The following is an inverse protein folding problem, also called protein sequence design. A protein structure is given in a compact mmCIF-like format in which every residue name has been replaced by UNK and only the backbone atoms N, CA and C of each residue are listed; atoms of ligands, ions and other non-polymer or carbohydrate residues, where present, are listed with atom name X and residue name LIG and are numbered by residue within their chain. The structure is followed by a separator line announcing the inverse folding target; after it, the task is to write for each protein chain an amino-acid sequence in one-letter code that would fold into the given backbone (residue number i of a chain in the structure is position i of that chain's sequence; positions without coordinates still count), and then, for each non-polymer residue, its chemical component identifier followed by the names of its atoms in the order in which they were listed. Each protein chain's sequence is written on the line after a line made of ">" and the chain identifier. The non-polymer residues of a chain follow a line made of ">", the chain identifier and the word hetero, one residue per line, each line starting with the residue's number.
data_IF_958174819088
#
_entry.id   IF_958174819088
#
_cell.length_a   1.000
_cell.length_b   1.000
_cell.length_c   1.000
_cell.angle_alpha   90.00
_cell.angle_beta   90.00
_cell.angle_gamma   90.00
#
_symmetry.space_group_name_H-M   'P 1'
#
loop_
_entity.id
_entity.type
_entity.pdbx_description
1 polymer ?
#
# COMPACT_ATOMS: atom_id res chain seq x y z
N UNK A 1 15.15 33.21 23.10
CA UNK A 1 14.61 32.79 24.43
C UNK A 1 15.95 32.81 25.46
N UNK A 2 15.71 33.92 26.52
CA UNK A 2 16.36 34.31 27.76
C UNK A 2 17.24 32.82 28.62
N UNK A 3 17.94 32.49 29.21
CA UNK A 3 18.67 31.80 29.90
C UNK A 3 18.42 30.91 31.02
N UNK A 4 18.08 32.07 31.72
CA UNK A 4 16.93 31.75 32.69
C UNK A 4 15.76 30.74 32.61
N UNK A 5 15.18 30.65 31.49
CA UNK A 5 14.15 29.72 31.31
C UNK A 5 14.13 28.50 30.70
N UNK A 6 15.40 28.33 30.55
CA UNK A 6 16.06 26.67 30.18
C UNK A 6 16.00 25.78 31.37
N UNK A 7 16.31 26.24 32.62
CA UNK A 7 16.42 25.58 33.79
C UNK A 7 15.06 25.25 34.48
N UNK A 8 13.94 25.42 33.75
CA UNK A 8 12.85 24.73 34.76
C UNK A 8 12.30 23.96 33.86
N UNK A 9 11.66 23.15 34.90
CA UNK A 9 11.59 21.89 34.83
C UNK A 9 10.39 21.58 33.65
N UNK A 10 9.11 22.50 33.53
CA UNK A 10 8.81 22.86 32.05
C UNK A 10 8.88 22.73 31.39
N UNK A 11 9.96 23.29 30.78
CA UNK A 11 10.85 23.56 29.65
C UNK A 11 11.57 22.61 29.76
N UNK A 12 12.27 21.46 29.96
CA UNK A 12 12.85 20.67 30.11
C UNK A 12 11.42 19.61 29.24
N UNK A 13 10.39 19.53 30.23
CA UNK A 13 9.58 18.55 29.49
C UNK A 13 9.02 18.79 28.20
N UNK A 14 9.01 20.49 27.88
CA UNK A 14 8.05 20.73 26.22
C UNK A 14 9.35 20.30 25.50
N UNK A 15 10.74 20.34 25.91
CA UNK A 15 11.96 19.93 24.73
C UNK A 15 11.94 18.37 24.73
N UNK A 16 11.37 17.60 25.74
CA UNK A 16 11.43 16.25 25.45
C UNK A 16 10.10 16.05 24.70
N UNK A 17 8.62 16.72 25.03
CA UNK A 17 7.31 16.16 24.37
C UNK A 17 7.91 16.85 22.70
N UNK A 18 8.50 17.88 22.43
CA UNK A 18 8.60 18.58 21.26
C UNK A 18 9.72 17.54 20.22
N UNK A 19 10.89 16.72 21.27
CA UNK A 19 11.94 16.14 20.27
C UNK A 19 10.81 14.41 20.41
N UNK A 20 10.53 14.05 20.47
CA UNK A 20 9.62 13.12 20.98
C UNK A 20 8.87 12.60 20.05
N UNK A 21 7.42 14.24 19.33
CA UNK A 21 6.75 14.44 18.29
C UNK A 21 7.63 14.44 17.24
N UNK A 22 8.39 15.71 17.17
CA UNK A 22 9.18 15.21 15.45
C UNK A 22 10.28 14.35 15.74
N UNK A 23 10.42 13.58 16.52
CA UNK A 23 10.75 11.92 15.85
C UNK A 23 9.78 11.09 15.36
N UNK A 24 8.43 11.07 15.51
CA UNK A 24 7.66 10.28 15.26
C UNK A 24 6.85 11.31 13.76
N UNK A 25 7.22 12.30 13.52
CA UNK A 25 6.80 12.80 12.00
C UNK A 25 7.25 12.14 10.60
N UNK A 26 8.28 11.14 10.73
CA UNK A 26 8.15 10.80 9.68
C UNK A 26 6.92 8.99 9.71
N UNK A 27 6.75 8.43 10.47
CA UNK A 27 6.07 7.80 10.52
C UNK A 27 4.46 8.06 10.37
N UNK A 28 4.44 9.48 10.67
CA UNK A 28 2.93 9.91 10.77
C UNK A 28 2.95 9.97 9.40
N UNK A 29 3.71 10.85 8.52
CA UNK A 29 4.21 11.00 7.22
C UNK A 29 3.47 9.56 6.06
N UNK A 30 4.35 8.53 6.75
CA UNK A 30 3.70 7.57 6.47
C UNK A 30 2.71 6.82 6.43
N UNK A 31 2.23 6.97 7.71
CA UNK A 31 0.33 6.58 7.94
C UNK A 31 -0.34 7.20 6.94
N UNK A 32 -0.15 8.23 6.55
CA UNK A 32 -0.59 9.22 5.88
C UNK A 32 -0.69 8.53 4.23
N UNK A 33 -0.45 7.56 3.81
CA UNK A 33 -0.18 6.93 2.87
C UNK A 33 -1.39 6.48 1.95
N UNK A 34 -2.10 7.29 0.86
CA UNK A 34 -3.50 6.42 0.16
C UNK A 34 -3.57 5.28 -0.15
N UNK A 35 -2.09 4.12 -0.23
CA UNK A 35 -2.40 3.00 -0.41
C UNK A 35 -3.09 2.11 0.99
N UNK A 36 -3.33 3.18 2.03
CA UNK A 36 -3.63 2.17 2.92
C UNK A 36 -4.99 2.02 3.13
N UNK A 37 -5.49 0.83 3.96
CA UNK A 37 -6.87 0.28 3.87
C UNK A 37 -7.21 -0.25 5.54
N UNK A 38 -8.50 -0.46 5.87
CA UNK A 38 -9.29 -0.81 7.21
C UNK A 38 -8.23 -2.55 7.64
N UNK A 39 -7.80 -3.12 6.39
CA UNK A 39 -6.78 -3.76 6.88
C UNK A 39 -5.77 -3.64 7.36
N UNK A 40 -4.40 -2.72 7.13
CA UNK A 40 -3.44 -2.37 7.25
C UNK A 40 -3.61 -1.75 8.92
N UNK A 41 -5.22 -0.68 8.60
CA UNK A 41 -5.14 0.07 10.08
C UNK A 41 -5.45 -0.84 11.24
N UNK A 42 -6.36 -2.60 10.85
CA UNK A 42 -6.39 -3.33 11.64
C UNK A 42 -4.88 -3.93 12.34
N UNK A 43 -3.95 -4.28 11.36
CA UNK A 43 -2.67 -4.65 12.13
C UNK A 43 -1.99 -3.56 12.59
N UNK A 44 -2.05 -2.37 12.01
CA UNK A 44 -1.50 -1.16 13.09
C UNK A 44 -2.30 -1.69 14.74
N UNK A 45 -3.29 -1.51 14.88
CA UNK A 45 -4.04 -1.20 15.99
C UNK A 45 -3.36 -2.82 16.39
N UNK A 46 -3.58 -3.75 16.11
CA UNK A 46 -2.83 -4.66 16.88
C UNK A 46 -1.45 -5.30 17.26
N UNK A 47 -0.60 -4.41 16.57
CA UNK A 47 0.84 -4.16 16.59
C UNK A 47 1.01 -3.15 17.85
N UNK A 48 -0.01 -2.39 18.06
CA UNK A 48 -0.04 -0.67 18.75
C UNK A 48 -0.36 -0.92 20.10
N UNK A 49 -1.56 -2.27 20.33
CA UNK A 49 -2.33 -2.31 20.72
C UNK A 49 -3.50 -1.59 21.19
N UNK A 50 -4.17 -0.65 20.39
CA UNK A 50 -4.45 0.31 20.66
C UNK A 50 -5.60 0.12 19.72
N UNK A 51 -7.06 0.58 19.90
CA UNK A 51 -8.31 -0.19 18.99
C UNK A 51 -8.67 1.16 18.05
N UNK A 52 -9.47 0.45 17.14
CA UNK A 52 -9.95 2.14 16.36
C UNK A 52 -9.14 2.83 15.94
N UNK A 53 -8.04 2.36 15.23
CA UNK A 53 -6.90 3.51 13.95
C UNK A 53 -7.68 3.75 13.07
N UNK A 54 -8.45 2.92 12.56
CA UNK A 54 -8.92 3.63 11.26
C UNK A 54 -9.12 5.25 11.02
N UNK A 55 -8.81 5.68 10.11
CA UNK A 55 -9.40 6.80 9.93
C UNK A 55 -11.11 7.26 9.56
N UNK A 56 -11.44 6.22 8.83
CA UNK A 56 -13.36 5.90 8.66
C UNK A 56 -13.57 6.12 10.16
N UNK A 57 -13.19 5.25 11.54
CA UNK A 57 -14.20 5.51 12.24
C UNK A 57 -14.09 6.68 12.85
N UNK A 58 -15.44 7.01 13.56
CA UNK A 58 -16.08 8.54 13.90
C UNK A 58 -14.85 9.02 15.17
N UNK A 59 -14.35 7.78 16.40
CA UNK A 59 -13.95 8.27 17.43
C UNK A 59 -12.56 8.60 16.89
N UNK A 60 -11.86 8.80 15.94
CA UNK A 60 -10.49 8.69 15.99
C UNK A 60 -10.17 10.20 16.49
N UNK A 61 -9.47 10.60 16.79
CA UNK A 61 -8.43 11.76 17.24
C UNK A 61 -7.51 11.28 16.84
N UNK A 62 -6.71 12.94 16.38
CA UNK A 62 -5.16 13.00 16.14
C UNK A 62 -4.74 12.56 16.96
N UNK A 63 -4.87 13.30 18.19
CA UNK A 63 -4.29 12.60 19.61
C UNK A 63 -4.04 11.83 20.00
N UNK A 64 -4.68 10.61 19.73
CA UNK A 64 -4.80 8.85 19.45
C UNK A 64 -3.28 8.68 18.92
N UNK A 65 -3.52 9.02 17.52
CA UNK A 65 -2.42 8.49 16.67
C UNK A 65 -0.68 9.37 17.36
N UNK A 66 -0.68 10.29 17.59
CA UNK A 66 0.12 10.69 18.33
C UNK A 66 0.58 10.29 19.53
N UNK A 67 -0.32 9.66 20.22
CA UNK A 67 0.02 8.89 21.72
C UNK A 67 0.51 7.95 21.14
N UNK A 68 0.18 7.46 20.40
CA UNK A 68 0.85 5.65 20.04
C UNK A 68 2.17 5.60 19.99
N UNK A 69 2.57 4.21 20.73
CA UNK A 69 4.01 4.03 21.27
C UNK A 69 4.78 3.67 19.60
N UNK A 70 4.93 5.03 18.73
CA UNK A 70 5.74 5.20 16.98
C UNK A 70 6.70 5.52 17.74
N UNK A 71 7.49 6.13 18.50
CA UNK A 71 8.77 6.83 18.60
C UNK A 71 9.27 6.14 18.35
N UNK A 72 10.87 7.18 18.30
CA UNK A 72 12.01 6.43 17.55
C UNK A 72 13.03 5.39 18.20
N UNK A 73 12.54 5.07 19.55
CA UNK A 73 12.65 4.21 20.30
C UNK A 73 12.18 2.68 21.10
N UNK A 74 10.62 3.36 20.32
CA UNK A 74 9.42 2.07 20.35
C UNK A 74 9.67 1.15 19.69
N UNK A 75 9.43 -0.33 20.10
CA UNK A 75 9.76 -1.36 19.40
C UNK A 75 8.64 -1.37 18.75
N UNK A 76 7.48 -1.53 18.73
CA UNK A 76 6.51 -2.11 17.69
C UNK A 76 6.25 -0.54 16.32
N UNK A 77 7.63 0.64 16.42
CA UNK A 77 7.44 1.35 15.07
C UNK A 77 7.81 0.64 13.80
N UNK A 78 9.01 -0.34 13.62
CA UNK A 78 9.70 -0.96 12.47
C UNK A 78 8.32 -1.71 12.35
N UNK A 79 7.62 -2.65 12.85
CA UNK A 79 6.35 -3.15 12.47
C UNK A 79 5.04 -2.47 11.93
N UNK A 80 5.22 -1.12 12.42
CA UNK A 80 4.25 -0.02 11.61
C UNK A 80 4.81 0.24 10.04
N UNK A 81 6.20 0.68 10.11
CA UNK A 81 7.00 1.07 9.22
C UNK A 81 6.78 0.04 8.47
N UNK A 82 6.95 -0.98 8.13
CA UNK A 82 6.67 -2.36 7.64
C UNK A 82 4.92 -2.39 6.92
N UNK A 83 4.50 -2.20 7.74
CA UNK A 83 2.99 -2.03 7.42
C UNK A 83 2.63 -1.27 6.22
N UNK A 84 3.12 0.28 6.51
CA UNK A 84 3.47 0.89 5.63
C UNK A 84 3.68 0.51 4.01
N UNK A 85 4.67 -0.17 4.24
CA UNK A 85 5.30 -0.08 3.09
C UNK A 85 5.04 -1.20 2.26
N UNK A 86 4.32 -2.10 3.36
CA UNK A 86 3.69 -3.69 2.69
C UNK A 86 2.59 -2.99 1.83
N UNK A 87 1.82 -1.49 2.62
CA UNK A 87 0.09 -1.51 1.75
C UNK A 87 0.74 -0.36 0.43
N UNK A 88 1.87 -0.11 0.42
CA UNK A 88 2.37 0.93 -0.90
C UNK A 88 2.28 -0.29 -2.26
N UNK A 89 3.11 -0.87 -1.66
CA UNK A 89 3.62 -2.68 -2.53
C UNK A 89 2.25 -3.18 -3.01
N UNK A 90 1.29 -3.16 -1.81
CA UNK A 90 0.01 -4.26 -2.46
C UNK A 90 -0.59 -2.92 -3.39
N UNK A 91 -0.78 -2.01 -3.30
CA UNK A 91 -1.38 -0.75 -4.34
C UNK A 91 -0.66 -1.01 -5.78
N UNK A 92 1.19 -0.79 -5.61
CA UNK A 92 1.39 -1.58 -6.65
C UNK A 92 0.98 -2.55 -7.37
N UNK A 93 0.84 -3.66 -6.64
CA UNK A 93 0.52 -5.23 -7.30
C UNK A 93 -1.68 -5.34 -7.85
N UNK A 94 -1.93 -4.77 -6.92
CA UNK A 94 -3.35 -4.31 -6.97
C UNK A 94 -3.63 -3.66 -8.96
N UNK A 95 -2.50 -2.48 -9.04
CA UNK A 95 -2.66 -1.60 -10.36
C UNK A 95 -2.66 -2.34 -11.07
N UNK A 96 -1.23 -3.07 -11.31
CA UNK A 96 -1.05 -3.67 -12.24
C UNK A 96 -1.85 -5.48 -12.33
N UNK A 97 -2.65 -5.18 -11.41
CA UNK A 97 -3.50 -6.81 -11.94
C UNK A 97 -4.65 -6.19 -12.57
N UNK A 98 -5.18 -4.42 -12.27
CA UNK A 98 -5.99 -4.18 -12.80
C UNK A 98 -5.71 -4.14 -14.32
N UNK A 99 -4.39 -3.14 -14.50
CA UNK A 99 -4.03 -3.18 -15.47
C UNK A 99 -4.14 -4.81 -16.78
N UNK A 100 -3.32 -5.72 -16.24
CA UNK A 100 -3.69 -7.32 -16.74
C UNK A 100 -5.35 -7.49 -17.42
N UNK A 101 -5.95 -6.92 -15.88
CA UNK A 101 -7.67 -7.52 -16.60
C UNK A 101 -8.05 -6.52 -17.20
N UNK A 102 -7.77 -4.94 -17.35
CA UNK A 102 -8.38 -4.30 -18.16
C UNK A 102 -7.88 -4.72 -19.97
N UNK A 103 -6.67 -4.65 -19.93
CA UNK A 103 -6.08 -6.00 -21.09
C UNK A 103 -6.63 -6.53 -21.94
N UNK A 104 -6.72 -7.38 -21.03
CA UNK A 104 -7.95 -9.01 -21.34
C UNK A 104 -9.28 -8.85 -21.53
N UNK A 105 -9.36 -7.90 -20.98
CA UNK A 105 -11.39 -7.32 -21.18
C UNK A 105 -11.35 -7.32 -22.83
N UNK A 106 -10.90 -6.26 -23.24
CA UNK A 106 -11.17 -6.42 -24.27
C UNK A 106 -10.25 -6.91 -25.75
N UNK A 107 -10.16 -7.92 -25.47
CA UNK A 107 -9.01 -8.85 -26.15
C UNK A 107 -10.08 -9.75 -26.87
N UNK A 108 -10.61 -9.50 -28.38
CA UNK A 108 -11.15 -10.95 -29.11
C UNK A 108 -10.92 -11.10 -30.00
N UNK A 109 -10.91 -12.53 -30.24
CA UNK A 109 -10.46 -13.69 -31.28
C UNK A 109 -11.50 -13.13 -32.63
N UNK A 110 -10.30 -13.09 -34.19
CA UNK A 110 -10.51 -12.93 -34.90
C UNK A 110 -11.33 -13.89 -35.64
N UNK A 111 -11.79 -14.13 -36.43
CA UNK A 111 -12.84 -14.96 -37.45
C UNK A 111 -12.27 -14.78 -39.00
N UNK A 112 -11.98 -15.65 -39.38
CA UNK A 112 -11.31 -15.31 -40.86
C UNK A 112 -12.19 -16.33 -41.79
N UNK A 113 -12.82 -16.01 -43.38
CA UNK A 113 -13.34 -16.96 -44.00
C UNK A 113 -12.42 -17.97 -44.88
N UNK A 114 -13.81 -19.31 -44.96
CA UNK A 114 -13.57 -20.72 -44.93
C UNK A 114 -14.04 -21.09 -46.14
N UNK A 115 -13.81 -20.73 -47.42
CA UNK A 115 -13.78 -20.96 -48.77
C UNK A 115 -15.14 -20.45 -48.71
N UNK A 116 -16.04 -20.87 -49.36
CA UNK A 116 -17.94 -20.50 -49.24
C UNK A 116 -18.91 -20.29 -47.90
N UNK A 117 -17.59 -21.20 -46.98
CA UNK A 117 -18.77 -21.18 -45.86
C UNK A 117 -18.89 -20.68 -44.76
N UNK A 118 -18.41 -19.35 -45.62
CA UNK A 118 -18.49 -18.06 -44.01
C UNK A 118 -16.79 -18.50 -43.04
N UNK A 119 -17.05 -17.41 -41.96
CA UNK A 119 -16.20 -17.28 -40.52
C UNK A 119 -15.82 -18.32 -40.24
N UNK A 120 -15.18 -19.26 -40.52
CA UNK A 120 -15.19 -21.07 -39.93
C UNK A 120 -13.77 -21.12 -39.46
N UNK A 121 -12.60 -20.37 -39.72
CA UNK A 121 -11.19 -20.01 -39.63
C UNK A 121 -10.85 -18.91 -38.84
N UNK A 122 -9.83 -19.34 -37.57
CA UNK A 122 -9.76 -18.11 -36.51
C UNK A 122 -8.48 -17.76 -37.59
N UNK A 123 -8.18 -16.62 -37.21
CA UNK A 123 -7.42 -15.54 -38.00
C UNK A 123 -5.78 -16.06 -37.21
N UNK A 124 -4.64 -16.44 -37.75
CA UNK A 124 -3.69 -16.49 -37.23
C UNK A 124 -3.20 -15.85 -36.85
N UNK A 125 -2.86 -14.41 -37.44
CA UNK A 125 -2.34 -13.21 -36.85
C UNK A 125 -2.60 -12.86 -35.59
N UNK A 126 -4.26 -12.70 -35.73
CA UNK A 126 -4.36 -12.17 -34.14
C UNK A 126 -4.39 -13.32 -33.06
N UNK A 127 -4.46 -15.03 -33.54
CA UNK A 127 -4.04 -15.63 -32.73
C UNK A 127 -2.88 -15.65 -32.11
N UNK A 128 -1.51 -15.27 -32.89
CA UNK A 128 -0.31 -15.49 -32.41
C UNK A 128 -0.14 -14.04 -31.36
N UNK A 129 -0.48 -13.07 -31.62
CA UNK A 129 -0.63 -11.90 -30.93
C UNK A 129 -1.16 -12.28 -29.80
N UNK A 130 -2.77 -12.45 -29.78
CA UNK A 130 -2.80 -13.09 -27.91
C UNK A 130 -2.44 -14.25 -27.10
N UNK A 131 -1.50 -14.68 -28.16
CA UNK A 131 -0.79 -15.75 -27.55
C UNK A 131 0.46 -14.90 -26.86
N UNK A 132 1.10 -14.34 -27.72
CA UNK A 132 2.11 -13.40 -27.02
C UNK A 132 1.85 -12.31 -25.56
N UNK A 133 0.53 -12.14 -25.93
CA UNK A 133 0.14 -10.98 -24.86
C UNK A 133 -0.04 -11.81 -23.54
N UNK A 134 -0.41 -13.39 -23.56
CA UNK A 134 -0.54 -14.25 -22.75
C UNK A 134 0.37 -14.74 -21.84
N UNK A 135 1.86 -14.70 -22.84
CA UNK A 135 2.82 -14.92 -22.80
C UNK A 135 3.81 -14.22 -21.37
N UNK A 136 3.94 -12.58 -22.09
CA UNK A 136 3.62 -11.67 -21.24
C UNK A 136 2.96 -11.49 -20.07
N UNK A 137 1.83 -11.79 -19.86
CA UNK A 137 0.89 -11.65 -18.87
C UNK A 137 1.10 -12.66 -17.78
N UNK A 138 1.71 -13.52 -18.31
CA UNK A 138 1.93 -15.13 -17.31
C UNK A 138 3.12 -14.53 -16.57
N UNK A 139 4.44 -14.33 -17.24
CA UNK A 139 5.79 -13.60 -17.10
C UNK A 139 5.57 -12.83 -16.03
N UNK A 140 4.64 -12.16 -16.17
CA UNK A 140 3.93 -10.51 -15.22
C UNK A 140 3.55 -11.33 -13.68
N UNK A 141 2.16 -12.27 -14.49
CA UNK A 141 1.72 -12.72 -12.89
C UNK A 141 2.65 -13.72 -11.92
N UNK A 142 3.58 -14.69 -12.68
CA UNK A 142 4.48 -14.99 -12.29
C UNK A 142 5.30 -14.21 -11.33
N UNK A 143 6.15 -13.23 -11.91
CA UNK A 143 7.12 -12.30 -11.12
C UNK A 143 6.19 -11.72 -9.81
N UNK A 144 5.11 -11.05 -9.93
CA UNK A 144 4.15 -10.52 -8.64
C UNK A 144 4.25 -12.09 -7.61
N UNK A 145 3.48 -13.09 -8.18
CA UNK A 145 3.53 -14.21 -7.25
C UNK A 145 4.79 -14.75 -6.53
N UNK A 146 6.06 -14.36 -6.80
CA UNK A 146 7.17 -14.74 -6.65
C UNK A 146 7.65 -13.54 -5.47
N UNK A 147 6.97 -12.22 -5.42
CA UNK A 147 7.82 -11.32 -4.95
C UNK A 147 7.36 -11.46 -3.29
N UNK A 148 8.09 -11.99 -2.45
CA UNK A 148 7.43 -12.43 -1.11
C UNK A 148 6.85 -11.98 -0.32
N UNK A 149 5.56 -11.23 -0.25
CA UNK A 149 4.38 -10.37 0.14
C UNK A 149 3.23 -10.96 -0.46
N UNK A 150 2.72 -12.53 -0.51
CA UNK A 150 1.42 -12.72 0.10
C UNK A 150 2.08 -13.29 1.32
#
# INVERSE_FOLDING_TARGET
>A
MPSALKSWSAYSELESTLSSLVGKLPILHMLRNPAMKGRHWAAISDVTNHPNLDPEHVDLTTKMIIDLPIGPSDKPREEVEEICVGAAREKEIEAKLVNISTDWAVQDLALAHFKTRGELLLKGDRTAEIQTLLEDSLVTLNSLANNRSV
#
